data_IF_855715872572
#
_entry.id   IF_855715872572
#
_cell.length_a   1.000
_cell.length_b   1.000
_cell.length_c   1.000
_cell.angle_alpha   90.00
_cell.angle_beta   90.00
_cell.angle_gamma   90.00
#
_symmetry.space_group_name_H-M   'P 1'
#
loop_
_entity.id
_entity.type
_entity.pdbx_description
1 polymer ?
#
# COMPACT_ATOMS: atom_id res chain seq x y z
N UNK A 1 -35.21 -15.42 6.37
CA UNK A 1 -33.56 -14.40 6.27
C UNK A 1 -31.95 -15.48 7.04
N UNK A 2 -32.00 -16.08 5.39
CA UNK A 2 -30.45 -16.23 4.94
C UNK A 2 -29.02 -15.47 5.49
N UNK A 3 -28.70 -15.91 6.16
CA UNK A 3 -26.88 -15.48 6.31
C UNK A 3 -26.87 -15.20 4.86
N UNK A 4 -26.30 -14.19 4.41
CA UNK A 4 -25.87 -14.51 3.35
C UNK A 4 -24.17 -14.51 3.55
N UNK A 5 -23.81 -15.50 2.74
CA UNK A 5 -22.39 -16.34 2.80
C UNK A 5 -21.15 -15.23 2.18
N UNK A 6 -21.02 -14.27 2.60
CA UNK A 6 -20.24 -13.34 2.54
C UNK A 6 -18.58 -14.18 2.13
N UNK A 7 -17.79 -14.17 1.47
CA UNK A 7 -16.46 -15.01 1.16
C UNK A 7 -15.88 -14.35 2.11
N UNK A 8 -15.62 -13.03 2.32
CA UNK A 8 -15.02 -12.62 3.67
C UNK A 8 -16.06 -11.56 4.52
N UNK A 9 -16.10 -11.65 5.43
CA UNK A 9 -17.12 -11.20 6.70
C UNK A 9 -16.65 -9.44 6.27
N UNK A 10 -17.85 -8.64 6.16
CA UNK A 10 -17.08 -6.57 6.52
C UNK A 10 -16.74 -6.61 7.80
N UNK A 11 -16.84 -7.25 8.88
CA UNK A 11 -16.34 -7.06 10.17
C UNK A 11 -14.81 -7.86 9.82
N UNK A 12 -14.22 -8.48 9.31
CA UNK A 12 -12.92 -9.12 8.86
C UNK A 12 -12.12 -7.92 7.80
N UNK A 13 -12.79 -7.48 7.07
CA UNK A 13 -12.11 -6.03 6.46
C UNK A 13 -12.19 -5.28 7.07
N UNK A 14 -13.24 -4.60 7.95
CA UNK A 14 -12.71 -3.45 8.88
C UNK A 14 -11.93 -3.94 10.26
N UNK A 15 -11.61 -5.27 10.27
CA UNK A 15 -10.39 -5.50 11.36
C UNK A 15 -8.92 -5.29 10.86
N UNK A 16 -9.19 -5.07 9.74
CA UNK A 16 -7.45 -4.53 9.23
C UNK A 16 -7.39 -3.13 9.40
N UNK A 17 -8.56 -2.14 9.41
CA UNK A 17 -8.50 -1.06 10.04
C UNK A 17 -8.12 -0.95 11.22
N UNK A 18 -8.86 -1.59 12.24
CA UNK A 18 -8.75 -1.72 13.57
C UNK A 18 -7.16 -2.26 13.57
N UNK A 19 -6.55 -2.95 12.85
CA UNK A 19 -5.50 -3.74 13.57
C UNK A 19 -4.71 -2.23 12.90
N UNK A 20 -4.51 -1.96 11.84
CA UNK A 20 -3.63 -0.23 11.38
C UNK A 20 -4.02 0.00 12.76
N UNK A 21 -4.98 0.76 13.41
CA UNK A 21 -4.95 1.78 14.20
C UNK A 21 -4.64 1.09 15.55
N UNK A 22 -4.81 -0.11 15.91
CA UNK A 22 -3.76 -0.82 17.05
C UNK A 22 -2.46 -0.54 16.91
N UNK A 23 -1.77 -1.14 15.97
CA UNK A 23 -0.60 -0.87 15.28
C UNK A 23 0.40 0.43 15.90
N UNK A 24 -0.70 1.65 15.53
CA UNK A 24 0.32 2.83 16.03
C UNK A 24 0.31 2.99 17.46
N UNK A 25 -0.74 2.67 17.86
CA UNK A 25 -1.03 3.06 19.37
C UNK A 25 -0.55 2.00 20.46
N UNK A 26 -0.60 0.89 20.31
CA UNK A 26 -0.37 -0.11 21.03
C UNK A 26 0.64 -1.04 20.74
N UNK A 27 1.13 -1.72 19.75
CA UNK A 27 2.19 -2.79 19.40
C UNK A 27 3.66 -2.28 19.19
N UNK A 28 3.61 -0.75 18.24
CA UNK A 28 4.79 -0.41 18.17
C UNK A 28 5.27 0.67 19.72
N UNK A 29 4.28 1.14 19.90
CA UNK A 29 4.85 1.74 21.56
C UNK A 29 5.39 0.53 22.34
N UNK A 30 4.94 -0.54 22.41
CA UNK A 30 4.87 -1.33 23.08
C UNK A 30 6.65 -2.21 23.13
N UNK A 31 6.64 -2.14 21.24
CA UNK A 31 7.84 -2.71 20.89
C UNK A 31 9.41 -1.51 21.14
N UNK A 32 8.64 -0.25 20.96
CA UNK A 32 9.54 0.67 21.27
C UNK A 32 9.85 0.51 22.97
N UNK A 33 9.13 0.37 23.96
CA UNK A 33 9.10 0.38 25.13
C UNK A 33 8.54 1.51 25.57
N UNK A 34 7.77 2.95 25.30
CA UNK A 34 7.13 3.66 25.79
C UNK A 34 6.08 4.07 24.76
N UNK A 35 4.58 4.07 25.69
CA UNK A 35 3.10 4.59 25.23
C UNK A 35 3.89 6.01 24.91
N UNK A 36 4.32 6.91 24.69
CA UNK A 36 4.65 8.11 24.15
C UNK A 36 5.14 7.80 22.62
N UNK A 37 5.36 6.75 22.04
CA UNK A 37 5.46 6.89 20.66
C UNK A 37 3.77 6.71 19.86
N UNK A 38 2.97 6.68 20.27
CA UNK A 38 1.88 6.80 20.24
C UNK A 38 1.42 8.17 19.31
N UNK A 39 0.75 8.10 18.47
CA UNK A 39 0.16 9.72 18.03
C UNK A 39 -0.75 10.28 19.20
N UNK A 40 -0.65 11.59 19.28
CA UNK A 40 -2.05 12.35 19.84
C UNK A 40 -3.04 12.47 19.00
N UNK A 41 -4.22 12.14 20.30
CA UNK A 41 -5.86 12.48 19.58
C UNK A 41 -6.26 14.10 19.44
N UNK A 42 -5.35 14.68 18.37
CA UNK A 42 -6.18 16.09 17.83
C UNK A 42 -5.51 16.03 16.02
N UNK A 43 -6.28 16.96 15.80
CA UNK A 43 -5.94 17.18 14.11
C UNK A 43 -5.05 17.54 13.99
N UNK A 44 -4.42 18.70 14.75
CA UNK A 44 -3.10 19.34 14.01
C UNK A 44 -1.81 18.23 14.53
N UNK A 45 -2.02 17.74 15.99
CA UNK A 45 -1.43 17.21 16.74
C UNK A 45 -0.88 15.64 15.69
N UNK A 46 -1.87 15.24 15.53
CA UNK A 46 -1.21 13.66 14.66
C UNK A 46 -0.82 14.31 13.39
N UNK A 47 -1.46 14.90 12.79
CA UNK A 47 -0.39 15.69 11.33
C UNK A 47 1.32 15.75 12.03
N UNK A 48 1.32 16.62 13.05
CA UNK A 48 2.83 16.96 13.58
C UNK A 48 3.77 15.41 13.83
N UNK A 49 3.10 14.57 15.19
CA UNK A 49 2.98 13.30 14.55
C UNK A 49 3.71 12.79 13.69
N UNK A 50 2.90 12.35 12.64
CA UNK A 50 2.75 11.78 10.75
C UNK A 50 4.09 12.17 10.71
N UNK A 51 4.48 13.80 10.36
CA UNK A 51 5.88 14.52 10.16
C UNK A 51 7.21 14.02 10.69
N UNK A 52 7.01 14.32 12.28
CA UNK A 52 8.05 13.88 12.99
C UNK A 52 8.55 12.61 13.25
N UNK A 53 7.68 11.38 12.92
CA UNK A 53 8.11 10.12 12.63
C UNK A 53 8.83 9.80 11.32
N UNK A 54 8.07 10.54 9.95
CA UNK A 54 8.52 10.08 8.88
C UNK A 54 10.13 10.92 9.17
N UNK A 55 10.42 12.06 9.30
CA UNK A 55 11.41 13.22 9.34
C UNK A 55 12.61 11.87 10.05
N UNK A 56 12.62 11.49 11.38
CA UNK A 56 13.01 10.63 12.42
C UNK A 56 14.04 9.50 11.38
N UNK A 57 13.12 9.06 10.38
CA UNK A 57 14.16 8.03 9.32
C UNK A 57 14.64 8.92 7.98
N UNK A 58 14.59 10.28 7.92
CA UNK A 58 14.58 11.39 6.83
C UNK A 58 13.66 11.12 5.84
N UNK A 59 13.57 10.24 5.41
CA UNK A 59 12.54 10.22 4.24
C UNK A 59 12.05 8.64 3.97
N UNK A 60 10.66 9.10 4.51
CA UNK A 60 9.88 7.39 4.41
C UNK A 60 9.38 7.37 3.49
N UNK A 61 9.83 7.73 2.30
CA UNK A 61 9.67 7.67 0.95
C UNK A 61 10.38 6.35 0.60
N UNK A 62 11.68 5.98 0.81
CA UNK A 62 12.42 4.96 1.09
C UNK A 62 12.00 3.92 1.43
N UNK A 63 11.42 3.36 2.14
CA UNK A 63 10.65 2.71 3.23
C UNK A 63 9.75 1.91 2.51
N UNK A 64 10.49 0.38 1.79
CA UNK A 64 9.76 -0.42 0.71
C UNK A 64 8.54 -0.95 1.38
N UNK A 65 8.11 -1.10 2.16
CA UNK A 65 6.98 -1.82 3.25
C UNK A 65 5.98 -0.53 2.59
N UNK A 66 6.51 0.90 2.95
CA UNK A 66 5.82 2.43 2.86
C UNK A 66 5.25 2.44 1.23
N UNK A 67 6.30 2.03 0.39
CA UNK A 67 5.99 1.97 -1.24
C UNK A 67 5.22 0.55 -1.68
N UNK A 68 5.06 0.20 -1.08
CA UNK A 68 3.83 -1.53 -1.33
C UNK A 68 2.34 -0.57 -0.89
N UNK A 69 2.62 0.19 0.39
CA UNK A 69 1.25 0.48 0.46
C UNK A 69 0.56 1.51 0.16
N UNK A 70 1.41 2.37 -0.21
CA UNK A 70 0.77 3.66 -1.52
C UNK A 70 0.29 2.99 -2.68
N UNK A 71 1.45 2.06 -3.16
CA UNK A 71 0.95 1.59 -4.69
C UNK A 71 -0.25 0.78 -4.50
N UNK A 72 -0.25 0.18 -3.10
CA UNK A 72 -1.97 -0.32 -3.46
C UNK A 72 -2.95 0.25 -3.23
N UNK A 73 -2.80 1.83 -2.44
CA UNK A 73 -3.91 2.54 -2.12
C UNK A 73 -4.30 3.43 -3.39
N UNK A 74 -3.30 3.89 -4.38
CA UNK A 74 -2.83 4.16 -5.19
C UNK A 74 -3.60 2.97 -6.60
N UNK A 75 -3.34 1.95 -6.12
CA UNK A 75 -4.43 0.97 -7.35
C UNK A 75 -5.87 0.41 -7.17
N UNK A 76 -6.19 1.02 -5.49
CA UNK A 76 -7.37 0.58 -5.09
C UNK A 76 -8.26 2.11 -5.81
N UNK A 77 -7.60 3.22 -5.37
CA UNK A 77 -8.47 4.54 -5.85
C UNK A 77 -8.55 4.13 -7.58
N UNK A 78 -7.47 3.88 -8.06
CA UNK A 78 -8.04 3.57 -9.86
C UNK A 78 -8.66 2.62 -10.05
N UNK A 79 -8.62 1.53 -9.64
CA UNK A 79 -9.72 0.22 -9.61
C UNK A 79 -11.44 0.88 -9.42
N UNK A 80 -11.32 1.52 -8.26
CA UNK A 80 -12.50 2.25 -7.58
C UNK A 80 -13.08 2.72 -8.79
N UNK A 81 -12.17 3.60 -9.19
CA UNK A 81 -12.92 4.83 -10.47
C UNK A 81 -13.13 4.34 -11.62
N UNK A 82 -12.49 3.44 -11.92
CA UNK A 82 -12.74 2.41 -13.36
C UNK A 82 -13.63 1.58 -13.11
N UNK A 83 -13.95 0.75 -11.80
CA UNK A 83 -15.30 0.08 -11.72
C UNK A 83 -16.48 0.86 -11.43
N UNK A 84 -16.44 2.20 -10.46
CA UNK A 84 -17.45 2.91 -10.95
C UNK A 84 -18.13 3.79 -12.07
N UNK A 85 -17.32 3.96 -13.08
CA UNK A 85 -17.20 4.90 -13.94
C UNK A 85 -18.09 3.65 -15.03
N UNK A 86 -17.32 2.41 -15.28
CA UNK A 86 -17.91 1.09 -15.79
C UNK A 86 -19.48 0.80 -15.37
N UNK A 87 -19.30 0.85 -14.53
CA UNK A 87 -20.95 0.48 -13.88
C UNK A 87 -22.32 1.83 -14.43
N UNK A 88 -21.31 3.12 -14.15
CA UNK A 88 -22.10 4.03 -14.32
C UNK A 88 -22.59 4.13 -15.87
N UNK A 89 -21.56 3.76 -16.54
CA UNK A 89 -22.05 3.84 -18.30
C UNK A 89 -22.42 2.88 -19.10
N UNK A 90 -22.90 1.97 -18.25
CA UNK A 90 -23.77 0.58 -18.71
C UNK A 90 -25.32 1.00 -18.01
N UNK A 91 -25.30 1.48 -17.25
CA UNK A 91 -26.27 2.04 -16.72
C UNK A 91 -26.77 3.01 -17.02
N UNK A 92 -26.00 4.20 -17.69
CA UNK A 92 -26.81 5.53 -17.78
C UNK A 92 -25.90 5.76 -19.60
N UNK A 93 -26.87 4.79 -20.33
CA UNK A 93 -26.03 4.68 -22.15
C UNK A 93 -26.29 6.34 -22.49
N UNK A 94 -26.16 6.02 -23.83
CA UNK A 94 -26.32 7.35 -24.34
C UNK A 94 -28.26 7.87 -24.58
N UNK A 95 -28.80 8.69 -24.50
CA UNK A 95 -30.06 8.88 -25.17
C UNK A 95 -30.84 8.01 -25.67
N UNK A 96 -31.38 7.05 -25.47
CA UNK A 96 -32.65 6.55 -25.72
C UNK A 96 -32.25 5.13 -26.27
N UNK A 97 -30.91 4.77 -25.75
CA UNK A 97 -30.49 3.55 -25.80
C UNK A 97 -30.96 2.64 -24.56
N UNK A 98 -30.89 1.21 -24.65
CA UNK A 98 -31.05 0.45 -23.58
C UNK A 98 -30.33 0.67 -22.35
N UNK A 99 -30.22 0.20 -21.01
CA UNK A 99 -29.60 -0.27 -20.17
C UNK A 99 -28.29 -1.40 -20.66
N UNK A 100 -26.99 -1.10 -20.83
CA UNK A 100 -25.83 -2.13 -20.94
C UNK A 100 -25.80 -4.00 -19.96
N UNK A 101 -25.58 -4.76 -20.81
CA UNK A 101 -25.71 -5.85 -19.75
C UNK A 101 -24.00 -6.06 -19.65
N UNK A 102 -24.12 -6.99 -18.51
CA UNK A 102 -22.56 -7.41 -18.35
C UNK A 102 -21.32 -7.75 -19.43
N UNK A 103 -21.89 -8.34 -20.57
CA UNK A 103 -21.01 -8.98 -21.50
C UNK A 103 -20.81 -7.25 -21.98
N UNK A 104 -21.59 -6.23 -21.99
CA UNK A 104 -20.72 -5.00 -22.82
C UNK A 104 -19.71 -4.87 -22.12
N UNK A 105 -19.58 -4.74 -20.60
CA UNK A 105 -18.58 -4.53 -19.47
C UNK A 105 -17.29 -4.92 -19.56
N UNK A 106 -17.33 -6.37 -20.04
CA UNK A 106 -16.67 -7.12 -20.29
C UNK A 106 -16.01 -6.54 -21.84
N UNK A 107 -16.67 -6.43 -22.23
CA UNK A 107 -16.19 -6.27 -24.13
C UNK A 107 -15.49 -5.27 -24.04
N UNK A 108 -16.12 -3.79 -23.35
CA UNK A 108 -15.09 -2.40 -23.34
C UNK A 108 -14.03 -2.42 -22.72
N UNK A 109 -13.48 -3.62 -21.61
CA UNK A 109 -12.31 -3.94 -21.05
C UNK A 109 -11.39 -4.71 -21.77
N UNK A 110 -12.20 -5.70 -22.83
CA UNK A 110 -11.37 -6.25 -24.01
C UNK A 110 -10.97 -5.62 -24.73
N UNK A 111 -11.78 -4.77 -24.84
CA UNK A 111 -11.17 -3.74 -26.38
C UNK A 111 -10.32 -2.59 -26.08
N UNK A 112 -10.37 -2.33 -24.63
CA UNK A 112 -9.68 -1.52 -23.96
C UNK A 112 -7.69 -1.39 -23.77
N UNK A 113 -8.43 -2.54 -22.71
CA UNK A 113 -6.41 -3.40 -22.47
C UNK A 113 -6.44 -5.08 -22.55
N UNK A 114 -7.42 -5.73 -23.07
CA UNK A 114 -7.21 -6.95 -23.78
C UNK A 114 -7.61 -8.21 -22.85
N UNK A 115 -8.03 -7.69 -21.86
CA UNK A 115 -8.40 -8.52 -20.32
C UNK A 115 -9.80 -7.55 -19.85
N UNK A 116 -10.96 -8.30 -19.30
CA UNK A 116 -12.05 -8.27 -18.62
C UNK A 116 -11.80 -9.26 -17.30
N UNK A 117 -11.52 -8.76 -15.95
CA UNK A 117 -11.30 -9.19 -14.72
C UNK A 117 -13.38 -9.94 -14.38
N UNK A 118 -14.35 -9.41 -15.16
CA UNK A 118 -15.51 -9.65 -14.78
C UNK A 118 -15.89 -8.85 -13.49
N UNK A 119 -17.14 -9.53 -13.69
CA UNK A 119 -18.02 -8.68 -12.19
C UNK A 119 -17.70 -8.98 -10.93
N UNK A 120 -17.39 -10.49 -10.98
CA UNK A 120 -17.35 -10.64 -9.44
C UNK A 120 -15.48 -10.33 -9.13
N UNK A 121 -14.79 -10.63 -9.82
CA UNK A 121 -13.51 -10.31 -9.80
C UNK A 121 -13.27 -9.16 -9.46
N UNK A 122 -13.31 -8.01 -10.24
CA UNK A 122 -13.35 -6.71 -9.63
C UNK A 122 -13.57 -6.17 -7.99
N UNK A 123 -14.73 -6.75 -7.61
CA UNK A 123 -14.87 -6.73 -6.23
C UNK A 123 -14.13 -7.71 -5.21
N UNK A 124 -13.66 -8.26 -5.72
CA UNK A 124 -12.77 -9.50 -4.95
C UNK A 124 -11.38 -8.81 -5.49
N UNK A 125 -10.89 -8.21 -6.12
CA UNK A 125 -9.46 -7.45 -6.70
C UNK A 125 -9.67 -5.71 -5.44
N UNK A 126 -10.50 -4.86 -5.65
CA UNK A 126 -10.93 -4.23 -4.73
C UNK A 126 -10.96 -4.18 -3.42
N UNK A 127 -11.06 -5.26 -3.20
CA UNK A 127 -11.14 -5.92 -1.22
C UNK A 127 -9.72 -6.35 -1.27
N UNK A 128 -9.33 -7.03 -1.88
CA UNK A 128 -7.93 -7.56 -1.89
C UNK A 128 -6.75 -5.97 -1.94
N UNK A 129 -6.72 -5.19 -2.97
CA UNK A 129 -5.88 -4.28 -2.57
C UNK A 129 -5.86 -2.70 -1.75
N UNK A 130 -7.69 -2.79 -0.95
CA UNK A 130 -7.85 -2.19 0.09
C UNK A 130 -7.22 -2.92 1.29
N UNK A 131 -7.39 -4.33 1.60
CA UNK A 131 -6.77 -4.68 2.61
C UNK A 131 -5.51 -4.94 2.64
N UNK A 132 -4.33 -5.02 1.27
CA UNK A 132 -3.24 -4.82 1.29
C UNK A 132 -2.90 -3.62 1.83
N UNK A 133 -3.37 -2.49 1.17
CA UNK A 133 -2.80 -1.09 1.29
C UNK A 133 -2.94 -1.40 3.07
N UNK A 134 -4.02 -1.07 3.90
CA UNK A 134 -4.13 -1.50 5.31
C UNK A 134 -3.10 -1.99 6.00
N UNK A 135 -2.69 -3.40 5.75
CA UNK A 135 -1.70 -4.36 5.94
C UNK A 135 -0.57 -3.86 5.52
N UNK A 136 -0.22 -3.38 4.51
CA UNK A 136 1.50 -2.67 4.59
C UNK A 136 1.70 -1.59 5.00
N UNK A 137 0.40 -0.34 5.06
CA UNK A 137 0.89 0.48 6.32
C UNK A 137 0.67 0.34 7.89
N UNK A 138 0.34 -0.58 8.60
CA UNK A 138 0.73 -1.54 9.81
C UNK A 138 2.50 -1.83 9.68
N UNK A 139 2.33 -2.76 8.80
CA UNK A 139 4.11 -3.12 8.47
C UNK A 139 4.84 -1.90 7.96
N UNK A 140 4.93 -1.11 7.46
CA UNK A 140 5.81 -0.50 7.32
C UNK A 140 6.34 0.78 9.08
N UNK A 141 5.08 0.88 9.41
CA UNK A 141 5.07 1.34 11.03
C UNK A 141 5.78 0.53 11.81
N UNK A 142 5.65 -0.80 11.81
CA UNK A 142 6.19 -1.61 12.81
C UNK A 142 7.62 -2.13 12.88
N UNK A 143 7.94 -1.76 11.68
CA UNK A 143 9.37 -1.88 11.28
C UNK A 143 10.68 -0.89 11.17
N UNK A 144 9.56 0.40 11.31
CA UNK A 144 10.34 1.88 11.78
C UNK A 144 10.67 1.73 13.16
N UNK A 145 11.61 1.75 13.44
CA UNK A 145 12.54 1.83 14.99
C UNK A 145 12.32 0.73 15.50
N UNK A 146 11.38 0.00 15.70
CA UNK A 146 11.98 -1.41 16.69
C UNK A 146 12.76 -2.37 15.95
N UNK A 147 12.32 -2.52 14.70
CA UNK A 147 14.07 -2.96 14.00
C UNK A 147 14.48 -2.43 12.99
N UNK A 148 14.73 -1.38 12.04
CA UNK A 148 15.23 -0.58 11.42
C UNK A 148 15.31 0.92 12.23
N UNK A 149 16.83 1.36 12.04
CA UNK A 149 16.34 2.34 13.12
C UNK A 149 17.26 3.81 12.92
N UNK A 150 17.46 3.27 10.97
CA UNK A 150 18.60 4.02 10.36
C UNK A 150 17.83 4.95 9.00
N UNK A 151 18.70 5.42 8.13
CA UNK A 151 18.20 6.05 7.32
C UNK A 151 16.97 4.81 6.34
N UNK A 152 16.22 5.12 5.91
CA UNK A 152 15.44 4.24 4.79
C UNK A 152 16.33 4.20 3.77
N UNK A 153 16.77 5.32 3.51
CA UNK A 153 17.27 4.94 1.38
C UNK A 153 19.00 4.31 1.78
N UNK A 154 19.39 4.07 3.18
CA UNK A 154 20.69 2.92 3.14
C UNK A 154 20.17 1.79 3.69
N UNK A 155 18.86 1.16 3.64
CA UNK A 155 18.26 0.04 3.37
C UNK A 155 18.86 -0.48 2.01
N UNK A 156 18.66 0.60 1.27
CA UNK A 156 18.86 -0.14 -0.58
C UNK A 156 20.14 -0.41 -0.98
N UNK A 157 21.19 -0.21 0.06
CA UNK A 157 22.36 -0.54 0.01
C UNK A 157 23.18 -2.19 -0.28
N UNK A 158 22.03 -2.85 0.47
CA UNK A 158 22.13 -4.75 0.48
C UNK A 158 22.03 -4.73 -1.02
N UNK A 159 21.20 -4.49 -1.89
CA UNK A 159 20.79 -4.51 -3.38
C UNK A 159 21.85 -4.39 -4.17
N UNK A 160 22.43 -3.15 -4.20
CA UNK A 160 23.75 -2.65 -4.71
C UNK A 160 25.25 -3.56 -4.05
N UNK A 161 25.59 -4.11 -2.97
CA UNK A 161 26.27 -4.96 -2.78
C UNK A 161 26.19 -6.52 -3.02
N UNK A 162 24.94 -6.96 -3.90
CA UNK A 162 25.44 -8.41 -3.82
C UNK A 162 26.44 -8.50 -5.35
N UNK A 163 26.82 -10.07 -5.28
CA UNK A 163 27.65 -10.39 -5.99
C UNK A 163 27.48 -10.33 -7.02
N UNK A 164 26.56 -11.02 -8.04
CA UNK A 164 25.82 -10.43 -9.22
C UNK A 164 26.11 -9.08 -10.10
N UNK A 165 26.66 -7.85 -9.11
CA UNK A 165 26.91 -7.08 -9.84
C UNK A 165 28.65 -6.47 -9.91
N UNK A 166 29.14 -7.51 -9.07
CA UNK A 166 31.07 -7.39 -8.90
C UNK A 166 31.38 -7.80 -10.26
N UNK A 167 31.49 -7.22 -11.48
CA UNK A 167 32.44 -7.23 -12.54
C UNK A 167 33.41 -6.57 -13.27
N UNK A 168 34.19 -7.09 -12.83
CA UNK A 168 35.29 -6.64 -13.34
C UNK A 168 35.54 -5.34 -14.62
N UNK A 169 34.82 -4.32 -15.04
CA UNK A 169 35.19 -3.63 -15.46
C UNK A 169 36.28 -2.84 -15.78
N UNK A 170 37.07 -3.17 -16.69
CA UNK A 170 38.81 -2.57 -16.76
C UNK A 170 40.14 -2.59 -15.58
N UNK A 171 39.70 -3.81 -14.93
CA UNK A 171 40.84 -4.03 -13.71
C UNK A 171 41.06 -3.47 -12.56
N UNK A 172 40.41 -2.24 -12.60
CA UNK A 172 40.07 -1.76 -11.35
C UNK A 172 38.59 -2.85 -10.45
N UNK A 173 38.89 -3.12 -9.79
CA UNK A 173 37.60 -3.45 -9.00
C UNK A 173 36.73 -2.05 -8.70
N UNK A 174 35.28 -1.71 -9.29
CA UNK A 174 34.34 -0.97 -8.17
C UNK A 174 35.15 -0.75 -6.81
N UNK A 175 35.60 -0.09 -6.31
CA UNK A 175 35.34 0.78 -4.92
C UNK A 175 34.04 0.22 -5.05
N UNK A 176 33.60 -0.77 -3.85
CA UNK A 176 32.80 -1.10 -3.17
C UNK A 176 32.43 0.36 -2.56
N UNK A 177 31.14 0.79 -3.19
CA UNK A 177 30.68 2.22 -2.22
C UNK A 177 30.89 2.36 -0.93
N UNK A 178 31.39 3.18 -0.56
CA UNK A 178 31.57 2.83 0.69
C UNK A 178 30.75 3.39 1.46
N UNK A 179 29.72 2.58 2.35
CA UNK A 179 29.06 3.00 3.11
C UNK A 179 28.38 4.55 3.58
N UNK A 180 27.61 5.01 3.40
CA UNK A 180 27.80 6.84 3.37
C UNK A 180 27.60 6.46 4.90
N UNK A 181 28.95 7.25 5.18
CA UNK A 181 29.99 7.87 6.34
C UNK A 181 28.65 8.80 6.87
N UNK A 182 28.14 8.79 7.66
CA UNK A 182 26.74 9.61 8.48
C UNK A 182 27.28 10.87 9.03
N UNK A 183 28.14 11.70 8.62
CA UNK A 183 28.27 12.61 8.95
C UNK A 183 27.73 13.52 10.18
#
# INVERSE_FOLDING_TARGET
MSKVRDWIPRSVAFGFAIFAYVTLVVFRPLLLGAWGHGFPYGIMSHLQWVSNVGYQFVWFHWNPAHMLAITFFFATSLAAALHGGLILSATNPQKGEPVKTPEHEDTFFRDSIGYSIGTLGIHRLLLYLALASGFFSAVCIVISGPFWVGNWQDWWGWWLELPIWNYPIDGSLYPTMKPYESS
#
